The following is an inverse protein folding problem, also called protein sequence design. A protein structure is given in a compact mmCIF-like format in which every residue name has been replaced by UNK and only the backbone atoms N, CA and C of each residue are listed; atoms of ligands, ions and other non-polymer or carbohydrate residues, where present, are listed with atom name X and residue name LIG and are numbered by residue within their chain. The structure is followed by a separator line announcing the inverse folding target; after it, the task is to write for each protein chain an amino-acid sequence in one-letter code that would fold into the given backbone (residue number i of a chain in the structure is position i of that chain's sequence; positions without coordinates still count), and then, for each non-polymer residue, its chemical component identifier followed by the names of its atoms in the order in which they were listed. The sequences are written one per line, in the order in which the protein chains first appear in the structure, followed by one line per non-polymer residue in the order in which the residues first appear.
data_IF_809093686567
#
_entry.id   IF_809093686567
#
_cell.length_a   1.000
_cell.length_b   1.000
_cell.length_c   1.000
_cell.angle_alpha   90.00
_cell.angle_beta   90.00
_cell.angle_gamma   90.00
#
_symmetry.space_group_name_H-M   'P 1'
#
loop_
_entity.id
_entity.type
_entity.pdbx_description
1 polymer ?
#
# COMPACT_ATOMS: atom_id res chain seq x y z
N UNK A 1 -9.22 14.52 14.90
CA UNK A 1 -9.45 13.13 13.57
C UNK A 1 -9.32 13.93 12.20
N UNK A 2 -8.70 13.85 11.57
CA UNK A 2 -8.74 13.99 9.95
C UNK A 2 -9.55 13.08 9.17
N UNK A 3 -10.22 13.35 8.49
CA UNK A 3 -10.68 12.51 7.61
C UNK A 3 -10.43 12.66 5.95
N UNK A 4 -9.72 11.83 5.04
CA UNK A 4 -9.86 12.38 3.38
C UNK A 4 -9.98 11.04 2.78
N UNK A 5 -10.03 11.29 1.43
CA UNK A 5 -10.36 10.57 0.57
C UNK A 5 -9.14 10.08 -0.32
N UNK A 6 -8.63 9.15 -0.45
CA UNK A 6 -7.44 8.70 -0.88
C UNK A 6 -8.05 8.27 -2.51
N UNK A 7 -7.69 9.19 -3.84
CA UNK A 7 -7.87 8.62 -5.20
C UNK A 7 -7.58 7.08 -5.07
N UNK A 8 -6.66 7.08 -4.82
CA UNK A 8 -5.84 5.19 -5.00
C UNK A 8 -5.33 5.21 -3.56
N UNK A 9 -5.40 3.93 -3.16
CA UNK A 9 -4.73 2.79 -2.19
C UNK A 9 -4.80 1.59 -3.06
N UNK A 10 -3.52 1.48 -3.24
CA UNK A 10 -2.62 -0.25 -3.31
C UNK A 10 -1.99 -0.94 -2.83
N UNK A 11 -2.26 -1.90 -2.77
CA UNK A 11 -1.35 -3.13 -1.94
C UNK A 11 -0.44 -3.70 -3.12
N UNK A 12 0.75 -4.16 -2.77
CA UNK A 12 1.88 -5.30 -3.50
C UNK A 12 2.05 -6.00 -2.92
N UNK A 13 2.02 -7.16 -2.75
CA UNK A 13 2.81 -8.56 -3.12
C UNK A 13 3.48 -8.92 -3.86
N UNK A 14 4.62 -9.92 -3.05
CA UNK A 14 5.58 -9.90 -4.02
C UNK A 14 5.94 -11.67 -4.07
N UNK A 15 6.26 -12.29 -4.99
CA UNK A 15 6.46 -13.34 -5.08
C UNK A 15 7.29 -14.35 -5.63
N UNK A 16 8.03 -14.94 -5.44
CA UNK A 16 8.76 -15.96 -6.28
C UNK A 16 8.22 -16.83 -6.94
N UNK A 17 8.72 -17.48 -8.09
CA UNK A 17 7.64 -17.86 -8.95
C UNK A 17 7.13 -19.29 -8.20
N UNK A 18 8.12 -19.73 -7.91
CA UNK A 18 7.88 -21.19 -6.92
C UNK A 18 6.51 -21.00 -5.74
N UNK A 19 6.84 -19.93 -5.11
CA UNK A 19 5.55 -18.91 -4.08
C UNK A 19 4.21 -18.83 -4.84
N UNK A 20 4.51 -18.28 -6.61
CA UNK A 20 3.30 -17.65 -6.78
C UNK A 20 2.36 -18.53 -7.17
N UNK A 21 3.41 -19.76 -7.66
CA UNK A 21 2.57 -21.04 -8.07
C UNK A 21 1.72 -21.86 -7.09
N UNK A 22 2.11 -21.83 -5.69
CA UNK A 22 1.67 -22.22 -4.18
C UNK A 22 0.36 -21.69 -3.85
N UNK A 23 0.72 -20.50 -3.56
CA UNK A 23 0.21 -19.42 -2.94
C UNK A 23 -1.04 -18.67 -3.86
N UNK A 24 -0.94 -18.41 -5.04
CA UNK A 24 -2.18 -17.73 -6.17
C UNK A 24 -3.09 -18.96 -6.71
N UNK A 25 -4.06 -18.18 -6.42
CA UNK A 25 -5.56 -19.52 -7.38
C UNK A 25 -4.89 -19.56 -8.66
N UNK A 26 -5.08 -20.35 -9.27
CA UNK A 26 -4.75 -19.98 -11.00
C UNK A 26 -3.50 -19.63 -11.46
N UNK A 27 -2.16 -19.39 -10.40
CA UNK A 27 -1.06 -19.07 -10.41
C UNK A 27 -0.25 -20.14 -11.83
N UNK A 28 -0.65 -21.01 -12.60
CA UNK A 28 0.20 -21.30 -13.42
C UNK A 28 -0.91 -20.56 -14.89
N UNK A 29 -1.93 -20.32 -14.83
CA UNK A 29 -2.39 -19.49 -15.83
C UNK A 29 -2.17 -18.94 -15.85
N UNK A 30 -1.83 -17.75 -14.80
CA UNK A 30 -1.64 -16.19 -14.70
C UNK A 30 0.35 -15.82 -15.35
N UNK A 31 1.11 -16.94 -14.96
CA UNK A 31 2.20 -17.11 -15.41
C UNK A 31 2.65 -17.52 -16.34
N UNK A 32 1.77 -18.22 -17.07
CA UNK A 32 1.99 -18.46 -18.69
C UNK A 32 1.78 -17.01 -19.19
N UNK A 33 0.57 -16.55 -19.08
CA UNK A 33 0.35 -15.46 -19.11
C UNK A 33 1.10 -13.77 -19.24
N UNK A 34 1.80 -14.04 -17.79
CA UNK A 34 2.77 -13.15 -17.90
C UNK A 34 4.00 -13.29 -18.73
N UNK A 35 4.19 -14.28 -18.80
CA UNK A 35 5.67 -15.16 -19.86
C UNK A 35 5.30 -14.32 -21.31
N UNK A 36 4.09 -14.41 -21.93
CA UNK A 36 3.62 -13.58 -22.96
C UNK A 36 3.82 -12.30 -23.09
N UNK A 37 2.76 -11.27 -22.24
CA UNK A 37 2.75 -10.49 -22.01
C UNK A 37 3.78 -9.20 -20.99
N UNK A 38 4.30 -9.70 -20.02
CA UNK A 38 4.77 -9.32 -18.90
C UNK A 38 4.04 -8.46 -17.89
N UNK A 39 3.04 -8.12 -18.34
CA UNK A 39 1.94 -8.00 -17.30
C UNK A 39 0.70 -8.30 -18.16
N UNK A 40 -0.42 -9.00 -16.62
CA UNK A 40 -1.60 -9.01 -17.07
C UNK A 40 -2.51 -8.63 -16.14
N UNK A 41 -3.58 -8.66 -16.33
CA UNK A 41 -4.57 -8.15 -15.22
C UNK A 41 -5.46 -9.21 -15.15
N UNK A 42 -6.19 -9.49 -14.18
CA UNK A 42 -7.01 -10.72 -13.53
C UNK A 42 -7.60 -10.81 -12.55
N UNK A 43 -8.91 -10.98 -12.58
CA UNK A 43 -10.02 -11.25 -11.66
C UNK A 43 -9.63 -9.69 -9.97
N UNK A 44 -9.49 -8.67 -10.90
CA UNK A 44 -9.20 -7.40 -9.92
C UNK A 44 -8.33 -7.25 -9.71
N UNK A 45 -7.41 -7.98 -9.89
CA UNK A 45 -5.50 -7.99 -9.47
C UNK A 45 -5.11 -7.69 -10.79
N UNK A 46 -3.82 -6.99 -11.05
CA UNK A 46 -2.80 -6.41 -11.97
C UNK A 46 -1.49 -7.47 -11.19
N UNK A 47 -0.89 -7.89 -12.05
CA UNK A 47 0.42 -8.89 -12.52
C UNK A 47 1.56 -8.35 -13.10
N UNK A 48 2.97 -8.29 -13.03
CA UNK A 48 3.58 -8.06 -13.55
C UNK A 48 4.71 -8.58 -12.94
N UNK A 49 5.64 -9.41 -13.79
CA UNK A 49 7.10 -9.21 -13.67
C UNK A 49 7.64 -7.79 -13.31
N UNK A 50 8.29 -7.76 -11.74
CA UNK A 50 9.91 -6.69 -11.61
C UNK A 50 10.67 -6.76 -12.07
N UNK A 51 11.47 -5.95 -11.74
CA UNK A 51 13.03 -5.79 -12.84
C UNK A 51 13.53 -6.77 -11.83
N UNK A 52 13.87 -6.87 -10.69
CA UNK A 52 14.47 -8.48 -10.36
C UNK A 52 13.70 -9.57 -10.70
N UNK A 53 12.86 -9.60 -11.50
CA UNK A 53 12.45 -11.22 -11.89
C UNK A 53 11.26 -12.00 -11.24
N UNK A 54 11.09 -11.41 -10.63
CA UNK A 54 10.22 -11.35 -9.36
C UNK A 54 8.92 -11.53 -9.90
N UNK A 55 7.50 -11.72 -9.30
CA UNK A 55 5.95 -11.07 -9.68
C UNK A 55 5.35 -10.54 -8.69
N UNK A 56 4.89 -9.37 -8.87
CA UNK A 56 4.74 -8.91 -8.00
C UNK A 56 2.59 -8.92 -8.48
N UNK A 57 2.05 -8.77 -7.53
CA UNK A 57 0.60 -8.59 -7.55
C UNK A 57 -0.06 -7.51 -6.89
N UNK A 58 -0.42 -6.54 -7.63
CA UNK A 58 -1.59 -5.70 -7.02
C UNK A 58 -2.94 -5.35 -6.91
N UNK A 59 -3.69 -5.38 -5.72
CA UNK A 59 -4.77 -4.90 -5.22
C UNK A 59 -4.74 -3.14 -5.24
N UNK A 60 -5.54 -2.46 -6.30
CA UNK A 60 -6.19 -1.04 -6.18
C UNK A 60 -7.32 -0.88 -6.08
N UNK A 61 -7.57 -0.49 -4.97
CA UNK A 61 -9.03 0.65 -4.38
C UNK A 61 -8.79 1.72 -5.12
N UNK A 62 -10.16 2.38 -5.56
CA UNK A 62 -9.69 3.87 -5.77
C UNK A 62 -11.14 4.56 -4.66
N UNK A 63 -10.97 5.76 -4.20
CA UNK A 63 -12.05 6.86 -3.54
C UNK A 63 -11.87 5.68 -2.10
N UNK A 64 -11.30 5.82 -1.34
CA UNK A 64 -10.62 4.88 0.15
C UNK A 64 -10.61 6.29 1.12
N UNK A 65 -11.89 5.69 1.92
CA UNK A 65 -11.55 6.91 3.25
C UNK A 65 -10.74 6.21 4.05
N UNK A 66 -9.79 7.58 4.58
CA UNK A 66 -9.10 7.17 5.70
C UNK A 66 -9.06 8.47 6.82
N UNK A 67 -9.47 7.96 7.94
CA UNK A 67 -9.35 8.49 9.14
C UNK A 67 -8.10 8.53 9.97
N UNK A 68 -7.15 9.79 10.43
CA UNK A 68 -6.11 10.08 11.22
C UNK A 68 -6.71 10.33 12.50
N UNK A 69 -6.23 9.82 13.80
CA UNK A 69 -6.64 10.28 14.90
C UNK A 69 -5.12 11.10 15.75
N UNK A 70 -5.28 11.94 16.28
CA UNK A 70 -3.94 12.34 16.96
C UNK A 70 -3.86 11.51 18.05
N UNK A 71 -4.24 10.64 18.74
CA UNK A 71 -4.24 10.10 19.84
C UNK A 71 -3.40 8.53 19.58
N UNK A 72 -3.71 7.97 18.73
CA UNK A 72 -3.61 6.59 17.81
C UNK A 72 -2.41 6.57 17.41
N UNK A 73 -1.82 5.27 17.10
CA UNK A 73 -0.53 4.97 16.12
C UNK A 73 -0.90 4.87 14.78
N UNK A 74 -2.64 3.96 14.35
CA UNK A 74 -2.95 2.99 13.58
C UNK A 74 -3.83 4.45 13.07
N UNK A 75 -4.45 4.10 11.47
CA UNK A 75 -5.20 5.00 10.92
C UNK A 75 -6.46 3.81 10.36
N UNK A 76 -7.59 4.33 10.08
CA UNK A 76 -8.96 3.53 9.84
C UNK A 76 -8.83 3.78 8.62
N UNK A 77 -9.13 2.93 7.23
CA UNK A 77 -9.09 2.73 6.12
C UNK A 77 -10.47 2.06 6.08
N UNK A 78 -11.69 2.78 5.38
CA UNK A 78 -12.78 2.01 5.14
C UNK A 78 -13.34 1.94 5.85
N UNK A 79 -13.13 1.86 7.56
CA UNK A 79 -14.03 1.48 8.36
C UNK A 79 -13.07 0.39 9.21
N UNK A 80 -12.40 0.17 8.43
CA UNK A 80 -10.99 -1.37 9.13
C UNK A 80 -10.08 -0.33 9.86
N UNK A 81 -9.59 -0.62 11.39
CA UNK A 81 -7.90 -0.56 12.09
C UNK A 81 -7.18 -1.07 11.52
N UNK A 82 -6.07 -0.51 10.82
CA UNK A 82 -4.98 -0.98 10.26
C UNK A 82 -3.74 0.06 10.76
N UNK A 83 -2.31 -0.85 11.06
CA UNK A 83 -1.19 -0.63 11.03
C UNK A 83 -0.28 0.21 9.98
N UNK A 84 -0.43 1.82 9.56
CA UNK A 84 1.02 1.75 8.60
C UNK A 84 2.44 1.38 9.47
N UNK A 85 3.08 1.34 8.74
CA UNK A 85 4.72 1.23 9.47
C UNK A 85 5.25 2.14 8.90
N UNK A 86 4.88 3.58 9.61
CA UNK A 86 5.69 4.89 8.76
C UNK A 86 6.96 4.92 9.34
N UNK A 87 7.88 4.44 10.20
CA UNK A 87 8.96 4.19 10.66
C UNK A 87 9.75 3.53 9.84
N UNK A 88 9.31 2.38 9.47
CA UNK A 88 9.89 1.44 8.63
C UNK A 88 10.30 2.35 7.29
N UNK A 89 8.76 2.88 6.70
CA UNK A 89 8.73 3.18 5.34
C UNK A 89 7.86 4.39 5.27
N UNK A 90 8.28 5.84 4.96
CA UNK A 90 7.29 6.89 4.41
C UNK A 90 7.94 7.56 3.52
N UNK A 91 7.87 7.60 2.30
CA UNK A 91 8.47 8.28 1.24
C UNK A 91 7.50 9.09 0.49
N UNK A 92 7.54 10.08 0.58
CA UNK A 92 6.85 11.16 0.05
C UNK A 92 7.23 11.16 -1.67
N UNK A 93 6.26 11.90 -2.58
CA UNK A 93 6.59 11.93 -4.30
C UNK A 93 5.60 12.80 -4.23
N UNK A 94 5.89 14.11 -4.84
CA UNK A 94 4.89 15.15 -5.57
C UNK A 94 5.02 14.90 -6.85
N UNK A 95 3.81 14.42 -7.31
CA UNK A 95 2.89 14.50 -8.67
C UNK A 95 2.51 15.51 -9.53
N UNK A 96 1.86 15.65 -10.63
CA UNK A 96 1.67 16.56 -11.36
C UNK A 96 0.45 16.77 -10.54
N UNK A 97 -0.77 16.01 -10.04
CA UNK A 97 -1.64 16.52 -9.63
C UNK A 97 -2.02 15.62 -8.44
N UNK A 98 -1.20 14.78 -7.92
CA UNK A 98 -1.16 14.09 -6.40
C UNK A 98 -0.05 13.93 -5.42
N UNK A 99 0.21 13.64 -4.31
CA UNK A 99 1.00 13.09 -3.33
C UNK A 99 1.24 11.32 -3.55
N UNK A 100 1.97 11.26 -3.78
CA UNK A 100 2.26 9.77 -3.29
C UNK A 100 3.15 9.08 -2.20
N UNK A 101 2.37 8.72 -1.26
CA UNK A 101 3.07 7.61 -0.11
C UNK A 101 2.95 6.40 -0.64
N UNK A 102 4.61 5.96 -0.24
CA UNK A 102 4.90 4.90 -0.24
C UNK A 102 5.21 4.25 1.23
N UNK A 103 4.15 3.09 1.76
CA UNK A 103 4.77 2.94 3.25
C UNK A 103 4.77 1.19 3.09
N UNK A 104 4.57 0.89 4.30
CA UNK A 104 4.30 -0.60 4.27
C UNK A 104 3.14 -0.80 5.58
N UNK A 105 1.96 -1.93 5.57
CA UNK A 105 0.75 -1.65 6.21
C UNK A 105 1.02 -3.41 6.81
N UNK A 106 1.28 -3.23 8.58
CA UNK A 106 1.28 -4.56 8.76
C UNK A 106 -0.10 -5.28 8.70
N UNK A 107 0.05 -6.31 7.99
CA UNK A 107 -0.98 -8.00 8.42
C UNK A 107 -0.73 -9.02 8.72
N UNK A 108 -1.98 -9.70 9.32
CA UNK A 108 -1.82 -10.49 10.38
C UNK A 108 -0.73 -11.36 10.15
N UNK A 109 0.07 -12.12 8.48
CA UNK A 109 0.97 -12.73 8.78
C UNK A 109 1.75 -12.38 7.52
N UNK A 110 1.67 -10.78 7.20
CA UNK A 110 2.79 -10.21 5.96
C UNK A 110 2.83 -8.79 6.47
N UNK A 111 4.08 -8.39 5.92
CA UNK A 111 3.89 -6.68 5.94
C UNK A 111 4.29 -6.12 4.46
N UNK A 112 3.27 -5.88 4.09
CA UNK A 112 3.13 -5.36 2.55
C UNK A 112 2.75 -4.23 2.13
N UNK A 113 3.75 -4.40 1.08
CA UNK A 113 3.71 -2.32 0.29
C UNK A 113 2.62 -2.07 0.10
N UNK A 114 2.25 -0.84 0.14
CA UNK A 114 1.30 -0.04 -0.42
C UNK A 114 1.60 1.29 -0.48
N UNK A 115 1.03 1.92 -1.65
CA UNK A 115 0.68 3.01 -1.88
C UNK A 115 -0.03 3.59 -2.05
N UNK A 116 -0.18 5.06 -0.75
CA UNK A 116 -1.30 5.98 -1.16
C UNK A 116 -0.98 7.09 -2.19
N UNK A 117 -2.35 7.44 -2.62
CA UNK A 117 -2.31 8.40 -3.41
C UNK A 117 -3.32 9.32 -3.19
N UNK A 118 -2.87 10.69 -2.70
CA UNK A 118 -4.03 11.70 -2.20
C UNK A 118 -3.96 13.10 -3.31
N UNK A 119 -5.12 13.61 -3.37
CA UNK A 119 -5.18 14.64 -4.09
C UNK A 119 -4.56 15.88 -3.37
N UNK A 120 -3.75 16.99 -4.29
CA UNK A 120 -2.97 17.73 -3.34
C UNK A 120 -3.66 19.11 -2.62
N UNK A 121 -5.24 18.67 -2.77
CA UNK A 121 -6.15 20.51 -1.94
C UNK A 121 -6.29 19.61 -0.60
N UNK A 122 -5.68 18.26 -0.73
CA UNK A 122 -5.94 17.43 0.62
C UNK A 122 -4.15 16.93 1.60
N UNK A 123 -3.39 16.98 0.63
CA UNK A 123 -2.25 16.32 0.57
C UNK A 123 -1.37 17.04 1.93
N UNK A 124 -1.87 18.70 2.10
CA UNK A 124 -0.66 19.09 3.00
C UNK A 124 -0.88 18.69 4.77
N UNK A 125 -2.13 19.01 4.66
CA UNK A 125 -2.70 18.32 6.30
C UNK A 125 -2.56 17.21 6.10
N UNK A 126 -2.92 16.02 5.64
CA UNK A 126 -2.63 14.69 5.65
C UNK A 126 -1.21 14.46 5.84
N UNK A 127 -0.33 14.73 4.93
CA UNK A 127 1.25 14.69 5.23
C UNK A 127 1.65 14.79 6.64
N UNK A 128 1.39 16.13 7.37
CA UNK A 128 1.77 16.69 8.80
C UNK A 128 1.02 15.38 9.77
N UNK A 129 -0.47 14.95 9.40
CA UNK A 129 -1.02 14.23 10.43
C UNK A 129 -0.09 12.65 10.68
N UNK A 130 -0.01 12.27 9.20
CA UNK A 130 0.73 11.01 9.12
C UNK A 130 2.42 10.66 9.67
N UNK A 131 2.98 12.24 9.22
CA UNK A 131 4.23 12.46 10.06
C UNK A 131 3.84 12.81 11.88
N UNK A 132 2.64 12.87 12.34
CA UNK A 132 2.40 13.19 13.81
C UNK A 132 2.52 11.22 14.22
N UNK A 133 1.59 11.09 12.94
CA UNK A 133 1.64 9.64 13.49
C UNK A 133 3.01 8.36 13.34
N UNK A 134 3.74 9.12 12.87
CA UNK A 134 4.91 8.26 13.22
C UNK A 134 6.01 8.87 13.91
N UNK A 135 6.12 10.10 13.87
CA UNK A 135 6.50 10.62 15.37
C UNK A 135 6.35 9.62 16.80
N UNK A 136 4.60 9.36 16.85
CA UNK A 136 3.76 8.24 18.21
C UNK A 136 4.83 6.74 17.99
N UNK A 137 4.63 6.35 16.39
CA UNK A 137 5.12 5.28 16.19
C UNK A 137 6.98 4.77 17.21
N UNK A 138 7.46 6.27 16.90
CA UNK A 138 9.17 6.45 17.17
C UNK A 138 9.29 6.11 18.83
N UNK A 139 8.33 7.02 19.36
CA UNK A 139 8.14 7.56 20.90
C UNK A 139 7.74 6.06 21.75
N UNK A 140 6.63 5.67 21.05
CA UNK A 140 6.45 4.24 21.17
C UNK A 140 7.77 2.85 21.49
N UNK A 141 8.20 2.96 20.44
CA UNK A 141 9.26 1.69 20.23
C UNK A 141 10.80 2.58 21.75
N UNK A 142 11.01 3.79 22.36
CA UNK A 142 11.50 4.20 23.02
C UNK A 142 11.64 4.15 24.18
N UNK A 143 10.23 3.05 24.89
CA UNK A 143 9.38 3.08 26.19
C UNK A 143 9.93 1.64 26.02
#
# INVERSE_FOLDING_TARGET
MGKYTLDYFSKYYFYEEDEFLEKVEEGKFILEKLKESNRFDYKGHSFKYTKFNNISMSDTKTKVEIEISEEDINVIINGELKHLDLIYKFDTKHLEDHVRIATRISEKMDDISCLLYIDYNQSEQFLKELENVKNKQQNNMNK
#
